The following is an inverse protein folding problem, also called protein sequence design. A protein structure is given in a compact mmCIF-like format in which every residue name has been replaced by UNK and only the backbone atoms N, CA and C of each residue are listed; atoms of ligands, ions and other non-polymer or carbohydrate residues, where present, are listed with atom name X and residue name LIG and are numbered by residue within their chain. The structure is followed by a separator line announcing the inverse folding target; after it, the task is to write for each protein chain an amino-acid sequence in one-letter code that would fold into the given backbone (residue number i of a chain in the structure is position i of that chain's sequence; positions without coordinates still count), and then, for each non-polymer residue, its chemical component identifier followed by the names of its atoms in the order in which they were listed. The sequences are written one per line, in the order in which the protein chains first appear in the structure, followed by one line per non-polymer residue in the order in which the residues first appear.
data_IF_060665134781
#
_entry.id   IF_060665134781
#
_cell.length_a   1.000
_cell.length_b   1.000
_cell.length_c   1.000
_cell.angle_alpha   90.00
_cell.angle_beta   90.00
_cell.angle_gamma   90.00
#
_symmetry.space_group_name_H-M   'P 1'
#
loop_
_entity.id
_entity.type
_entity.pdbx_description
1 polymer ?
#
# COMPACT_ATOMS: atom_id res chain seq x y z
N UNK A 1 -27.52 3.33 16.23
CA UNK A 1 -28.41 3.39 14.74
C UNK A 1 -26.61 2.94 14.28
N UNK A 2 -26.18 1.89 13.58
CA UNK A 2 -25.01 2.05 13.10
C UNK A 2 -25.73 1.70 11.71
N UNK A 3 -25.15 2.73 10.74
CA UNK A 3 -25.76 3.26 9.11
C UNK A 3 -24.32 2.03 8.41
N UNK A 4 -24.75 1.18 7.77
CA UNK A 4 -24.00 0.47 6.62
C UNK A 4 -22.99 1.72 6.36
N UNK A 5 -22.13 1.29 6.35
CA UNK A 5 -20.44 2.06 5.58
C UNK A 5 -20.74 2.21 4.28
N UNK A 6 -21.40 3.49 3.42
CA UNK A 6 -21.79 3.48 2.08
C UNK A 6 -20.95 3.48 1.84
N UNK A 7 -19.70 4.52 1.85
CA UNK A 7 -18.20 4.85 1.28
C UNK A 7 -18.35 3.82 0.23
N UNK A 8 -17.35 4.26 -1.06
CA UNK A 8 -16.84 3.04 -1.73
C UNK A 8 -15.67 2.12 -1.51
N UNK A 9 -15.49 1.03 -1.61
CA UNK A 9 -14.47 0.44 -0.98
C UNK A 9 -13.11 0.57 -1.50
N UNK A 10 -12.97 1.57 -2.34
CA UNK A 10 -11.32 1.71 -2.63
C UNK A 10 -11.48 3.51 -1.58
N UNK A 11 -12.09 4.19 -0.93
CA UNK A 11 -12.24 5.17 -0.28
C UNK A 11 -11.80 4.27 0.80
N UNK A 12 -12.79 3.28 1.27
CA UNK A 12 -12.44 2.77 2.64
C UNK A 12 -10.98 1.92 2.99
N UNK A 13 -10.84 1.52 1.85
CA UNK A 13 -9.02 1.43 1.98
C UNK A 13 -8.42 2.21 2.00
N UNK A 14 -8.56 3.24 1.11
CA UNK A 14 -7.33 4.80 1.53
C UNK A 14 -7.51 5.07 2.36
N UNK A 15 -8.68 4.85 3.25
CA UNK A 15 -9.00 5.33 4.80
C UNK A 15 -8.00 4.37 5.53
N UNK A 16 -8.44 3.06 5.50
CA UNK A 16 -7.85 1.90 6.11
C UNK A 16 -5.74 2.17 6.22
N UNK A 17 -5.55 2.60 4.82
CA UNK A 17 -4.31 2.40 4.76
C UNK A 17 -3.46 3.89 5.41
N UNK A 18 -4.26 4.22 5.80
CA UNK A 18 -3.73 5.72 6.92
C UNK A 18 -3.03 5.38 8.11
N UNK A 19 -4.07 4.39 8.81
CA UNK A 19 -3.74 4.10 10.50
C UNK A 19 -2.82 2.43 9.85
N UNK A 20 -1.96 2.12 9.07
CA UNK A 20 -1.52 1.22 8.70
C UNK A 20 -0.33 0.95 9.69
N UNK A 21 0.44 0.35 10.56
CA UNK A 21 1.36 0.30 11.34
C UNK A 21 2.84 -0.01 10.10
N UNK A 22 3.48 1.14 10.17
CA UNK A 22 4.78 0.91 9.68
C UNK A 22 5.53 -0.36 9.99
N UNK A 23 6.84 -0.53 8.83
CA UNK A 23 7.05 -1.71 9.07
C UNK A 23 6.64 -3.22 9.02
N UNK A 24 5.96 -3.55 8.17
CA UNK A 24 5.06 -4.54 7.98
C UNK A 24 5.24 -4.76 6.64
N UNK A 25 5.44 -6.02 6.22
CA UNK A 25 5.11 -6.78 4.74
C UNK A 25 3.51 -6.58 4.30
N UNK A 26 2.75 -6.44 5.18
CA UNK A 26 1.52 -6.49 4.83
C UNK A 26 1.41 -5.16 4.89
N UNK A 27 2.01 -4.70 5.35
CA UNK A 27 1.53 -2.72 4.70
C UNK A 27 2.27 -2.55 3.65
N UNK A 28 3.47 -2.99 3.42
CA UNK A 28 4.10 -2.94 2.20
C UNK A 28 3.48 -2.90 1.05
N UNK A 29 2.82 -4.13 1.24
CA UNK A 29 1.66 -5.07 -0.19
C UNK A 29 0.93 -3.80 -0.19
N UNK A 30 0.22 -3.83 0.94
CA UNK A 30 -1.24 -2.78 0.66
C UNK A 30 -1.07 -1.81 0.03
N UNK A 31 0.11 -0.50 1.03
CA UNK A 31 0.16 0.27 0.16
C UNK A 31 0.48 0.45 -1.38
N UNK A 32 1.52 -0.89 -1.77
CA UNK A 32 1.60 -0.73 -3.19
C UNK A 32 0.40 -1.29 -3.97
N UNK A 33 -0.29 -1.80 -3.57
CA UNK A 33 -1.46 -2.17 -4.61
C UNK A 33 -2.47 -1.27 -4.37
N UNK A 34 -2.81 -0.34 -3.15
CA UNK A 34 -3.48 0.78 -3.49
C UNK A 34 -3.26 1.92 -4.11
N UNK A 35 -1.51 1.87 -4.89
CA UNK A 35 -0.89 3.21 -5.06
C UNK A 35 -0.86 2.68 -6.86
N UNK A 36 -0.94 1.45 -6.73
CA UNK A 36 -1.56 0.70 -8.59
C UNK A 36 -2.66 1.39 -8.75
N UNK A 37 -4.08 0.73 -7.67
CA UNK A 37 -5.51 1.24 -7.97
C UNK A 37 -5.71 2.38 -8.22
N UNK A 38 -4.97 3.46 -7.47
CA UNK A 38 -5.06 5.13 -7.80
C UNK A 38 -4.19 5.66 -8.73
N UNK A 39 -3.30 5.13 -9.80
CA UNK A 39 -2.33 5.58 -10.36
C UNK A 39 -2.27 6.86 -11.06
N UNK A 40 -3.65 7.05 -11.30
CA UNK A 40 -3.98 8.31 -11.97
C UNK A 40 -4.40 9.61 -11.08
N UNK A 41 -4.15 9.05 -9.67
CA UNK A 41 -4.03 10.48 -8.71
C UNK A 41 -2.71 10.75 -8.03
N UNK A 42 -2.93 11.99 -7.60
CA UNK A 42 -1.08 12.42 -6.66
C UNK A 42 -0.73 11.91 -5.96
N UNK A 43 -2.03 11.22 -4.91
CA UNK A 43 -1.62 10.54 -3.81
C UNK A 43 -0.87 9.15 -3.86
N UNK A 44 -0.87 8.61 -5.44
CA UNK A 44 -0.11 7.37 -5.58
C UNK A 44 1.25 7.38 -5.48
N UNK A 45 2.08 8.70 -5.80
CA UNK A 45 3.41 8.59 -5.46
C UNK A 45 3.72 8.79 -3.69
N UNK A 46 2.76 9.28 -3.31
CA UNK A 46 2.94 9.11 -1.66
C UNK A 46 2.89 7.83 -1.20
N UNK A 47 1.99 6.86 -1.39
CA UNK A 47 1.93 5.63 -1.33
C UNK A 47 3.17 4.93 -1.28
N UNK A 48 3.72 5.22 -2.53
CA UNK A 48 4.95 3.99 -2.99
C UNK A 48 5.92 4.83 -2.37
N UNK A 49 6.06 6.07 -2.08
CA UNK A 49 7.04 6.31 -0.86
C UNK A 49 7.05 6.02 0.29
N UNK A 50 5.82 5.75 1.14
CA UNK A 50 4.97 5.04 2.10
C UNK A 50 5.65 3.36 2.14
N UNK A 51 5.81 2.70 1.28
CA UNK A 51 5.76 1.32 0.61
C UNK A 51 7.18 1.04 0.80
N UNK A 52 7.96 1.64 -0.14
CA UNK A 52 9.54 1.95 0.39
C UNK A 52 10.20 2.21 1.67
N UNK A 53 9.86 3.05 2.13
CA UNK A 53 10.34 3.38 3.64
C UNK A 53 10.32 2.31 4.39
N UNK A 54 8.51 1.80 4.65
CA UNK A 54 8.24 0.77 5.05
C UNK A 54 9.34 -0.51 5.10
N UNK A 55 9.44 -0.91 3.51
CA UNK A 55 10.21 -1.85 3.21
C UNK A 55 11.95 -1.67 3.54
N UNK A 56 12.16 -0.79 3.47
CA UNK A 56 13.78 -0.47 3.73
C UNK A 56 13.72 -0.89 5.50
N UNK A 57 13.08 -0.92 6.34
CA UNK A 57 13.37 -1.29 7.69
C UNK A 57 13.31 -2.92 7.74
N UNK A 58 12.79 -3.15 6.83
CA UNK A 58 12.81 -5.00 7.04
C UNK A 58 13.78 -5.82 6.52
N UNK A 59 13.74 -7.19 7.02
CA UNK A 59 14.68 -7.81 6.74
C UNK A 59 13.80 -8.75 5.68
N UNK A 60 14.73 -8.95 4.04
CA UNK A 60 13.92 -9.80 3.57
C UNK A 60 14.74 -11.19 3.55
N UNK A 61 13.71 -12.20 2.90
CA UNK A 61 13.93 -13.59 3.21
C UNK A 61 12.90 -14.45 3.12
N UNK A 62 11.86 -14.01 3.63
CA UNK A 62 10.77 -14.42 4.28
C UNK A 62 10.03 -14.41 2.83
N UNK A 63 9.11 -15.57 2.26
CA UNK A 63 7.73 -15.37 1.41
C UNK A 63 6.98 -14.00 1.59
N UNK A 64 6.33 -13.53 2.08
CA UNK A 64 5.79 -12.36 2.79
C UNK A 64 6.77 -11.26 2.03
N UNK A 65 7.61 -11.21 2.70
CA UNK A 65 8.79 -10.08 1.78
C UNK A 65 9.21 -10.24 0.73
N UNK A 66 8.80 -11.40 0.16
CA UNK A 66 9.23 -11.00 -1.17
C UNK A 66 8.49 -10.87 -2.26
N UNK A 67 6.91 -11.31 -1.60
CA UNK A 67 5.94 -11.02 -2.54
C UNK A 67 5.62 -9.67 -2.35
N UNK A 68 5.82 -9.10 -1.35
CA UNK A 68 5.60 -7.78 -0.44
C UNK A 68 6.83 -6.69 -1.84
N UNK A 69 7.67 -7.22 -1.91
CA UNK A 69 8.58 -6.34 -2.77
C UNK A 69 8.55 -6.67 -4.26
N UNK A 70 7.67 -7.82 -4.45
CA UNK A 70 7.42 -7.72 -6.04
C UNK A 70 5.95 -6.57 -6.18
N UNK A 71 4.88 -6.57 -5.33
CA UNK A 71 3.76 -5.57 -5.42
C UNK A 71 4.57 -3.87 -5.20
N UNK A 72 5.69 -4.08 -4.86
CA UNK A 72 6.20 -2.48 -4.56
C UNK A 72 7.39 -2.44 -5.61
N UNK A 73 7.66 -3.27 -6.66
CA UNK A 73 8.55 -3.16 -7.76
C UNK A 73 7.55 -2.71 -8.97
N UNK A 74 6.40 -3.21 -8.68
CA UNK A 74 5.15 -3.00 -9.48
C UNK A 74 4.21 -1.77 -9.55
N UNK A 75 4.13 -1.04 -8.33
CA UNK A 75 3.55 0.14 -8.20
C UNK A 75 4.88 0.79 -8.61
N UNK A 76 5.83 0.99 -8.01
CA UNK A 76 6.89 1.61 -8.96
C UNK A 76 7.02 1.98 -10.03
N UNK A 77 6.73 0.91 -10.74
CA UNK A 77 6.60 0.76 -12.39
C UNK A 77 5.36 1.57 -13.13
N UNK A 78 4.04 1.53 -12.30
CA UNK A 78 2.79 1.86 -12.48
C UNK A 78 3.08 3.15 -12.30
N UNK A 79 2.89 3.97 -11.08
CA UNK A 79 3.12 4.88 -10.95
C UNK A 79 4.12 6.36 -11.28
N UNK A 80 5.77 5.58 -11.42
CA UNK A 80 6.71 6.28 -11.82
C UNK A 80 7.28 7.24 -10.96
#
# INVERSE_FOLDING_TARGET
MFGKDQRDPLERALEGAAGLKAGTWESVETLSMLAIEISDRPEARELVARARAAAESLKSGAWDGTRALVWLARAIREVG
#
